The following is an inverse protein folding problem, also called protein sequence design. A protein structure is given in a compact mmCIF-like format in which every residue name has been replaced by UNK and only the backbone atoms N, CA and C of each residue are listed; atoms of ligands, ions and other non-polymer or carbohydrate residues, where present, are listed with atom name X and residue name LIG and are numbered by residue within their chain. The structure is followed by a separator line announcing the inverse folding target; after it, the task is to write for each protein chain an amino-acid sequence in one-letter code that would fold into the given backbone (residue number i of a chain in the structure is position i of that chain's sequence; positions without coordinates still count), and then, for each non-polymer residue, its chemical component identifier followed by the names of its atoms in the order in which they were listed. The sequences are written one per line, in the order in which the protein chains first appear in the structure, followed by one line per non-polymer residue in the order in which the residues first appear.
data_IF_785335310993
#
_entry.id   IF_785335310993
#
_cell.length_a   1.000
_cell.length_b   1.000
_cell.length_c   1.000
_cell.angle_alpha   90.00
_cell.angle_beta   90.00
_cell.angle_gamma   90.00
#
_symmetry.space_group_name_H-M   'P 1'
#
loop_
_entity.id
_entity.type
_entity.pdbx_description
1 polymer ?
#
# COMPACT_ATOMS: atom_id res chain seq x y z
N UNK A 1 -19.61 -38.79 0.56
CA UNK A 1 -18.82 -38.24 1.22
C UNK A 1 -17.61 -37.81 0.97
N UNK A 2 -18.13 -36.40 0.43
CA UNK A 2 -16.72 -35.58 -0.05
C UNK A 2 -15.95 -34.81 1.12
N UNK A 3 -14.96 -34.83 0.32
CA UNK A 3 -13.74 -34.54 1.47
C UNK A 3 -13.64 -32.89 2.03
N UNK A 4 -13.71 -32.88 2.76
CA UNK A 4 -13.20 -31.09 3.79
C UNK A 4 -12.74 -30.10 2.60
N UNK A 5 -13.87 -29.25 2.85
CA UNK A 5 -13.43 -28.00 2.63
C UNK A 5 -12.06 -27.87 3.36
N UNK A 6 -10.90 -27.92 2.90
CA UNK A 6 -9.38 -27.06 3.72
C UNK A 6 -9.91 -25.63 3.71
N UNK A 7 -10.64 -25.20 4.78
CA UNK A 7 -10.51 -23.81 5.24
C UNK A 7 -9.07 -23.32 4.33
N UNK A 8 -9.81 -22.13 3.84
CA UNK A 8 -8.71 -21.59 3.47
C UNK A 8 -7.86 -20.79 4.46
N UNK A 9 -6.81 -21.03 4.52
CA UNK A 9 -6.42 -19.91 6.23
C UNK A 9 -5.91 -18.77 5.95
N UNK A 10 -7.59 -17.75 6.27
CA UNK A 10 -6.52 -16.24 5.43
C UNK A 10 -5.67 -15.97 6.15
N UNK A 11 -4.22 -15.49 5.64
CA UNK A 11 -3.15 -14.80 6.16
C UNK A 11 -3.97 -14.08 6.97
N UNK A 12 -3.61 -13.24 8.35
CA UNK A 12 -3.32 -12.17 8.80
C UNK A 12 -2.76 -11.48 9.01
N UNK A 13 -2.41 -10.37 9.87
CA UNK A 13 -1.35 -9.93 10.49
C UNK A 13 -0.74 -10.08 11.70
N UNK A 14 0.50 -10.78 12.37
CA UNK A 14 0.48 -11.41 13.30
C UNK A 14 0.76 -10.14 14.88
N UNK A 15 0.14 -8.92 14.62
CA UNK A 15 -0.08 -7.71 15.66
C UNK A 15 -1.82 -6.78 15.23
N UNK A 16 -2.15 -6.87 16.23
CA UNK A 16 -3.42 -5.87 15.85
C UNK A 16 -3.06 -4.59 15.50
N UNK A 17 -3.79 -4.37 14.74
CA UNK A 17 -4.00 -3.13 14.11
C UNK A 17 -3.60 -1.57 14.55
N UNK A 18 -2.06 -1.37 14.40
CA UNK A 18 -1.83 -0.01 14.65
C UNK A 18 -2.54 1.25 14.69
N UNK A 19 -2.85 2.17 15.78
CA UNK A 19 -3.26 3.40 15.92
C UNK A 19 -2.67 4.45 15.36
N UNK A 20 -1.55 4.33 15.67
CA UNK A 20 -0.33 5.74 15.35
C UNK A 20 -0.13 5.17 14.13
N UNK A 21 0.30 5.85 13.29
CA UNK A 21 1.63 6.19 11.87
C UNK A 21 2.76 6.17 11.94
N UNK A 22 3.71 6.09 13.07
CA UNK A 22 4.71 5.85 13.73
C UNK A 22 5.03 4.86 14.14
N UNK A 23 4.02 3.67 14.66
CA UNK A 23 3.69 2.83 15.24
C UNK A 23 3.92 1.80 13.67
N UNK A 24 2.71 1.95 13.03
CA UNK A 24 3.11 1.48 11.73
C UNK A 24 4.23 1.18 10.91
N UNK A 25 4.90 2.44 10.86
CA UNK A 25 6.42 2.80 10.41
C UNK A 25 7.35 1.76 10.92
N UNK A 26 7.32 2.06 12.15
CA UNK A 26 8.32 0.68 12.81
C UNK A 26 8.16 -0.46 12.84
N UNK A 27 6.41 -0.86 12.77
CA UNK A 27 6.31 -2.26 12.22
C UNK A 27 6.79 -2.96 10.96
N UNK A 28 6.75 -1.89 9.95
CA UNK A 28 7.33 -2.00 8.52
C UNK A 28 8.72 -2.36 8.42
N UNK A 29 8.97 -1.09 9.21
CA UNK A 29 10.50 -1.33 9.27
C UNK A 29 11.32 -2.34 9.85
N UNK A 30 10.99 -2.86 11.19
CA UNK A 30 11.45 -4.02 12.00
C UNK A 30 11.18 -5.50 10.78
N UNK A 31 10.28 -5.41 9.83
CA UNK A 31 9.75 -6.30 9.01
C UNK A 31 8.69 -7.38 9.66
N UNK A 32 7.70 -6.59 10.55
CA UNK A 32 7.00 -7.93 11.24
C UNK A 32 5.77 -7.70 10.93
N UNK A 33 5.54 -6.97 9.65
CA UNK A 33 4.37 -7.05 9.06
C UNK A 33 4.07 -8.50 8.20
N UNK A 34 3.42 -8.67 7.82
CA UNK A 34 3.39 -9.96 6.62
C UNK A 34 2.18 -9.14 5.28
N UNK A 35 2.76 -9.70 4.01
CA UNK A 35 2.06 -9.85 3.07
C UNK A 35 0.83 -11.34 3.09
N UNK A 36 0.03 -11.02 2.35
CA UNK A 36 -1.11 -12.14 2.06
C UNK A 36 -0.62 -13.43 2.06
N UNK A 37 0.68 -13.83 1.13
CA UNK A 37 1.29 -15.03 1.40
C UNK A 37 1.60 -15.42 3.12
N UNK A 38 1.68 -14.55 3.72
CA UNK A 38 2.36 -14.87 5.39
C UNK A 38 4.04 -14.76 5.02
N UNK A 39 4.94 -13.71 4.56
CA UNK A 39 5.80 -13.80 4.24
C UNK A 39 6.28 -12.25 4.60
N UNK A 40 7.12 -11.87 5.61
CA UNK A 40 7.51 -10.40 5.90
C UNK A 40 7.58 -9.70 4.93
N UNK A 41 6.70 -8.93 5.22
CA UNK A 41 6.58 -7.77 3.88
C UNK A 41 8.43 -6.97 4.25
N UNK A 42 9.11 -6.73 2.58
CA UNK A 42 9.90 -5.78 2.14
C UNK A 42 9.85 -4.85 2.72
N UNK A 43 9.65 -4.50 3.82
CA UNK A 43 9.86 -2.87 4.31
C UNK A 43 10.84 -2.27 3.19
N UNK A 44 10.52 -1.05 1.95
CA UNK A 44 11.23 -0.48 0.83
C UNK A 44 10.58 0.89 0.88
N UNK A 45 11.66 1.40 0.12
CA UNK A 45 11.36 2.87 -0.44
C UNK A 45 10.89 2.62 -1.95
N UNK A 46 9.91 3.56 -2.42
CA UNK A 46 9.55 3.69 -3.46
C UNK A 46 10.91 4.01 -4.89
N UNK A 47 11.16 3.32 -5.71
CA UNK A 47 12.10 3.60 -6.41
C UNK A 47 12.36 5.48 -7.42
N UNK A 48 10.50 5.78 -7.10
CA UNK A 48 10.18 6.80 -7.67
C UNK A 48 10.73 8.18 -6.84
N UNK A 49 9.77 7.82 -5.61
CA UNK A 49 9.65 9.37 -5.07
C UNK A 49 9.96 8.89 -3.16
N UNK A 50 11.07 7.51 -3.23
CA UNK A 50 11.79 7.34 -1.93
C UNK A 50 10.77 7.41 -0.76
N UNK A 51 9.52 6.86 -0.65
CA UNK A 51 8.60 6.93 0.64
C UNK A 51 8.81 6.03 0.57
N UNK A 52 8.30 5.03 1.97
CA UNK A 52 8.30 4.16 2.35
C UNK A 52 7.06 3.74 2.21
N UNK A 53 7.16 2.22 1.53
CA UNK A 53 5.85 1.18 0.94
C UNK A 53 5.90 0.20 2.04
N UNK A 54 4.42 -0.31 2.12
CA UNK A 54 3.86 -1.79 2.58
C UNK A 54 3.37 -2.75 1.34
N UNK A 55 3.83 -2.95 0.26
CA UNK A 55 3.10 -3.77 0.02
C UNK A 55 2.04 -2.91 -1.33
N UNK A 56 1.53 -1.92 -1.03
CA UNK A 56 0.78 -0.85 -1.35
C UNK A 56 1.14 -0.40 -2.60
N UNK A 57 0.41 0.19 -3.26
CA UNK A 57 0.81 1.04 -4.64
C UNK A 57 1.14 2.30 -3.76
N UNK A 58 2.17 3.07 -4.03
CA UNK A 58 3.08 4.52 -3.65
C UNK A 58 2.00 5.50 -4.72
N UNK A 59 1.70 6.00 -4.51
CA UNK A 59 0.53 7.20 -5.04
C UNK A 59 1.72 7.95 -6.29
N UNK A 60 2.99 8.49 -5.27
CA UNK A 60 3.99 8.63 -5.69
C UNK A 60 4.87 8.61 -7.30
N UNK A 61 4.18 6.73 -7.29
CA UNK A 61 4.85 6.17 -8.76
C UNK A 61 4.09 6.26 -9.75
N UNK A 62 2.80 7.09 -9.76
CA UNK A 62 2.03 7.01 -10.63
C UNK A 62 1.39 8.47 -11.24
N UNK A 63 1.11 9.03 -12.25
CA UNK A 63 1.23 10.34 -12.62
C UNK A 63 -0.25 10.86 -12.11
N UNK A 64 -0.15 12.32 -11.43
CA UNK A 64 -1.29 12.70 -10.86
C UNK A 64 -2.43 12.89 -12.32
N UNK A 65 -3.86 12.31 -12.18
CA UNK A 65 -5.04 12.69 -13.11
C UNK A 65 -4.84 13.80 -12.70
N UNK A 66 -5.12 14.90 -11.92
CA UNK A 66 -5.59 16.12 -11.90
C UNK A 66 -4.62 17.07 -12.38
N UNK A 67 -3.25 17.16 -11.77
CA UNK A 67 -2.42 17.85 -12.66
C UNK A 67 -1.05 18.02 -13.36
N UNK A 68 -1.41 16.44 -13.73
CA UNK A 68 -0.45 15.80 -14.79
C UNK A 68 1.03 15.31 -14.65
N UNK A 69 1.38 15.92 -13.32
CA UNK A 69 2.64 15.43 -12.39
C UNK A 69 3.05 14.61 -12.89
N UNK A 70 4.11 14.19 -13.38
CA UNK A 70 4.90 13.04 -13.55
C UNK A 70 5.01 12.58 -12.23
N UNK A 71 5.06 10.46 -12.50
CA UNK A 71 5.94 10.05 -11.45
C UNK A 71 7.16 10.61 -10.45
N UNK A 72 6.94 10.57 -9.28
CA UNK A 72 8.52 11.03 -8.23
C UNK A 72 7.89 12.72 -8.52
N UNK A 73 7.35 13.22 -9.11
CA UNK A 73 6.80 14.70 -9.51
C UNK A 73 5.86 15.41 -8.17
N UNK A 74 6.04 16.27 -7.41
CA UNK A 74 5.41 16.50 -6.61
C UNK A 74 3.83 17.51 -7.42
N UNK A 75 3.00 17.24 -6.23
CA UNK A 75 1.45 17.87 -7.48
C UNK A 75 2.08 19.53 -7.00
N UNK A 76 1.15 20.26 -8.43
CA UNK A 76 1.41 21.09 -8.37
C UNK A 76 -0.19 22.45 -8.19
N UNK A 77 -0.22 23.38 -7.81
CA UNK A 77 -1.71 23.82 -6.90
C UNK A 77 -1.91 25.02 -8.48
N UNK A 78 -3.16 25.07 -8.86
CA UNK A 78 -3.69 25.79 -9.95
C UNK A 78 -2.26 26.96 -10.52
N UNK A 79 -2.13 27.97 -9.47
CA UNK A 79 -0.80 28.70 -9.41
C UNK A 79 0.89 28.20 -10.39
N UNK A 80 0.53 26.49 -10.63
CA UNK A 80 1.53 26.51 -10.96
C UNK A 80 2.51 25.71 -9.96
N UNK A 81 2.49 26.05 -8.44
CA UNK A 81 3.58 26.31 -7.57
C UNK A 81 3.45 24.78 -6.43
N UNK A 82 4.71 24.10 -6.11
CA UNK A 82 4.23 22.57 -5.62
C UNK A 82 3.46 22.65 -4.13
N UNK A 83 2.10 21.25 -4.85
CA UNK A 83 1.68 21.17 -3.74
C UNK A 83 2.28 20.65 -2.38
N UNK A 84 1.86 21.11 -1.56
CA UNK A 84 2.03 20.37 0.22
C UNK A 84 1.83 18.76 0.06
N UNK A 85 0.80 18.54 -0.47
CA UNK A 85 0.07 17.56 0.24
C UNK A 85 0.09 16.52 -1.53
N UNK A 86 -0.17 15.43 -2.19
CA UNK A 86 -0.82 15.05 -3.54
C UNK A 86 -2.10 15.31 -3.29
N UNK A 87 -2.24 15.51 -4.65
CA UNK A 87 -4.05 15.54 -4.60
C UNK A 87 -4.77 14.50 -4.18
N UNK A 88 -5.85 14.29 -3.75
CA UNK A 88 -6.88 13.26 -3.60
C UNK A 88 -6.98 12.74 -5.51
N UNK A 89 -7.35 12.81 -6.49
CA UNK A 89 -7.12 12.11 -6.91
C UNK A 89 -5.96 11.47 -7.85
N UNK A 90 -4.37 10.85 -7.13
CA UNK A 90 -3.07 10.52 -7.12
C UNK A 90 -3.90 9.40 -6.29
N UNK A 91 -4.13 9.73 -4.97
CA UNK A 91 -4.72 8.83 -3.76
C UNK A 91 -5.56 7.61 -4.47
N UNK A 92 -6.11 8.55 -4.83
CA UNK A 92 -7.61 7.11 -5.65
C UNK A 92 -7.01 6.23 -6.21
N UNK A 93 -5.85 6.68 -7.53
CA UNK A 93 -5.36 6.22 -8.52
C UNK A 93 -4.76 5.00 -8.00
N UNK A 94 -3.84 5.41 -6.88
CA UNK A 94 -3.11 4.12 -6.14
C UNK A 94 -4.36 3.09 -5.79
N UNK A 95 -5.32 3.69 -4.79
CA UNK A 95 -6.09 3.14 -4.79
C UNK A 95 -7.11 2.09 -5.42
N UNK A 96 -7.09 2.48 -6.15
CA UNK A 96 -7.66 1.47 -7.63
C UNK A 96 -6.64 0.48 -7.94
N UNK A 97 -5.07 0.86 -8.10
CA UNK A 97 -4.67 -0.49 -9.01
C UNK A 97 -4.50 -1.16 -7.53
N UNK A 98 -4.53 -1.16 -6.33
CA UNK A 98 -4.83 -1.63 -5.57
C UNK A 98 -6.04 -2.91 -4.79
N UNK A 99 -6.96 -1.91 -5.54
CA UNK A 99 -8.29 -2.99 -6.02
C UNK A 99 -8.13 -4.00 -6.99
N UNK A 100 -7.61 -3.75 -8.14
CA UNK A 100 -7.37 -4.73 -8.90
C UNK A 100 -6.58 -5.70 -8.27
N UNK A 101 -5.50 -5.46 -7.72
CA UNK A 101 -4.15 -6.30 -7.54
C UNK A 101 -5.38 -7.30 -6.10
N UNK A 102 -6.10 -6.54 -5.45
CA UNK A 102 -7.04 -7.57 -4.50
C UNK A 102 -7.75 -8.30 -5.31
N UNK A 103 -8.28 -7.89 -6.05
CA UNK A 103 -9.31 -8.79 -7.07
C UNK A 103 -8.73 -9.87 -7.69
N UNK A 104 -7.42 -9.72 -8.07
CA UNK A 104 -6.69 -10.78 -8.86
C UNK A 104 -5.76 -11.66 -7.41
N UNK A 105 -6.16 -11.87 -6.49
CA UNK A 105 -5.51 -12.68 -5.41
C UNK A 105 -3.60 -12.00 -5.52
N UNK A 106 -3.15 -11.03 -5.60
CA UNK A 106 -2.17 -10.56 -5.66
C UNK A 106 -1.38 -11.24 -4.02
N UNK A 107 -0.46 -11.91 -4.08
CA UNK A 107 0.21 -12.00 -2.51
C UNK A 107 0.87 -11.01 -2.08
N UNK A 108 1.51 -10.50 -3.08
CA UNK A 108 2.21 -9.07 -2.41
C UNK A 108 1.35 -8.20 -2.00
N UNK A 109 0.70 -7.93 -1.70
CA UNK A 109 -0.67 -6.88 -0.81
C UNK A 109 -0.31 -7.40 0.54
N UNK A 110 -0.41 -6.13 1.26
CA UNK A 110 -0.73 -6.49 2.71
C UNK A 110 -1.38 -7.41 3.21
N UNK A 111 -1.40 -8.78 4.36
CA UNK A 111 -2.15 -8.91 4.95
C UNK A 111 -3.18 -8.41 5.46
N UNK A 112 -4.87 -8.82 5.42
CA UNK A 112 -5.46 -8.14 6.51
C UNK A 112 -5.46 -8.04 8.19
N UNK A 113 -5.73 -7.02 8.42
CA UNK A 113 -5.27 -7.18 10.07
C UNK A 113 -6.21 -7.93 10.93
N UNK A 114 -6.23 -8.78 12.29
CA UNK A 114 -7.08 -9.56 12.84
C UNK A 114 -8.32 -9.20 13.46
N UNK A 115 -9.16 -9.78 13.07
CA UNK A 115 -10.49 -9.68 13.69
C UNK A 115 -10.85 -9.29 15.09
#
# INVERSE_FOLDING_TARGET
MSPHEAGEVSVAQPVPAPVYLREYQQLLLASVLVDRAGRPLRSGRCPTCDSLVDGYTCPGSLPCPRCRAEPGGRCRRPSGHPADRWHSSRITAAEAVDQRRAATNDSTLLAPWPS
#
